data_IF_333196417806
#
_entry.id   IF_333196417806
#
_cell.length_a   1.000
_cell.length_b   1.000
_cell.length_c   1.000
_cell.angle_alpha   90.00
_cell.angle_beta   90.00
_cell.angle_gamma   90.00
#
_symmetry.space_group_name_H-M   'P 1'
#
loop_
_entity.id
_entity.type
_entity.pdbx_description
1 polymer ?
#
# COMPACT_ATOMS: atom_id res chain seq x y z
N UNK A 1 4.28 8.97 4.19
CA UNK A 1 5.05 7.82 3.67
C UNK A 1 5.44 7.66 2.45
N UNK A 2 6.71 7.30 2.02
CA UNK A 2 7.21 7.82 0.41
C UNK A 2 6.72 6.96 -0.55
N UNK A 3 7.28 7.88 -2.04
CA UNK A 3 6.84 6.95 -3.23
C UNK A 3 7.81 7.45 -4.01
N UNK A 4 8.17 7.17 -5.09
CA UNK A 4 8.94 7.42 -6.40
C UNK A 4 8.26 9.06 -7.14
N UNK A 5 6.47 8.49 -6.87
CA UNK A 5 5.94 10.00 -7.93
C UNK A 5 5.52 10.62 -6.61
N UNK A 6 6.05 11.61 -6.62
CA UNK A 6 5.18 12.54 -5.34
C UNK A 6 4.07 13.22 -5.85
N UNK A 7 3.33 13.04 -6.69
CA UNK A 7 1.88 13.24 -6.34
C UNK A 7 0.84 11.68 -5.96
N UNK A 8 1.73 10.69 -5.15
CA UNK A 8 1.04 10.49 -4.39
C UNK A 8 1.36 10.09 -2.68
N UNK A 9 2.78 10.90 -2.90
CA UNK A 9 3.02 11.30 -1.18
C UNK A 9 2.10 12.14 -0.36
N UNK A 10 1.61 11.84 0.72
CA UNK A 10 0.78 12.27 1.48
C UNK A 10 -1.03 12.11 1.07
N UNK A 11 -1.05 11.20 0.36
CA UNK A 11 -2.51 11.25 0.42
C UNK A 11 -2.83 9.83 1.33
N UNK A 12 -4.53 10.23 1.89
CA UNK A 12 -4.86 9.82 3.04
C UNK A 12 -6.00 9.03 2.71
N UNK A 13 -6.83 7.90 3.19
CA UNK A 13 -7.73 7.62 3.24
C UNK A 13 -7.78 6.21 3.80
N UNK A 14 -9.16 5.28 3.39
CA UNK A 14 -9.76 4.11 3.94
C UNK A 14 -9.45 3.51 2.39
N UNK A 15 -9.14 1.74 2.79
CA UNK A 15 -8.47 1.17 1.40
C UNK A 15 -9.74 0.74 1.65
N UNK A 16 -10.63 1.07 0.03
CA UNK A 16 -12.22 0.56 -0.58
C UNK A 16 -11.62 -1.24 -0.97
N UNK A 17 -10.70 -0.96 -1.86
CA UNK A 17 -10.47 -1.94 -2.61
C UNK A 17 -8.76 -2.66 -2.33
N UNK A 18 -8.52 -3.92 -2.25
CA UNK A 18 -7.49 -3.96 -2.74
C UNK A 18 -6.88 -5.00 -4.17
N UNK A 19 -6.27 -4.90 -4.97
CA UNK A 19 -6.07 -5.37 -5.88
C UNK A 19 -4.17 -5.97 -6.11
N UNK A 20 -3.70 -6.99 -6.76
CA UNK A 20 -2.95 -7.39 -7.19
C UNK A 20 -1.71 -6.03 -6.70
N UNK A 21 -1.78 -5.15 -7.82
CA UNK A 21 -1.03 -4.18 -7.77
C UNK A 21 -1.16 -2.49 -7.29
N UNK A 22 -2.79 -2.57 -7.11
CA UNK A 22 -2.87 -1.26 -6.55
C UNK A 22 -3.90 -1.10 -5.42
N UNK A 23 -3.82 -0.38 -4.87
CA UNK A 23 -4.74 -0.09 -3.72
C UNK A 23 -5.84 1.10 -3.84
N UNK A 24 -7.23 0.81 -3.73
CA UNK A 24 -7.97 1.74 -4.33
C UNK A 24 -8.95 2.67 -3.25
N UNK A 25 -8.60 3.90 -2.76
CA UNK A 25 -8.61 4.19 -0.80
C UNK A 25 -9.59 5.49 -1.53
N UNK A 26 -10.62 5.46 -0.18
CA UNK A 26 -11.80 6.43 -0.26
C UNK A 26 -10.55 7.49 0.25
N UNK A 27 -10.51 8.98 -0.12
CA UNK A 27 -10.11 10.20 0.64
C UNK A 27 -11.42 11.18 1.54
N UNK A 28 -10.27 11.74 2.48
CA UNK A 28 -11.86 12.51 3.19
C UNK A 28 -12.58 13.79 2.38
N UNK A 29 -12.17 13.87 0.95
CA UNK A 29 -12.96 14.49 0.02
C UNK A 29 -14.47 13.99 -0.90
N UNK A 30 -13.82 12.07 -0.28
CA UNK A 30 -15.36 10.80 -0.94
C UNK A 30 -14.24 10.99 -2.24
N UNK A 31 -13.48 10.67 -2.51
CA UNK A 31 -13.03 11.00 -3.96
C UNK A 31 -12.31 9.51 -3.71
N UNK A 32 -12.56 8.33 -4.78
CA UNK A 32 -11.90 7.27 -5.18
C UNK A 32 -10.40 7.68 -5.56
N UNK A 33 -9.29 7.30 -5.21
CA UNK A 33 -8.18 7.34 -5.52
C UNK A 33 -7.56 5.65 -5.90
N UNK A 34 -6.46 5.38 -6.65
CA UNK A 34 -6.06 4.35 -6.95
C UNK A 34 -4.35 4.56 -6.82
N UNK A 35 -4.38 4.08 -5.89
CA UNK A 35 -2.42 4.04 -5.68
C UNK A 35 -1.55 2.80 -6.13
N UNK A 36 -0.84 3.09 -6.90
CA UNK A 36 0.62 1.97 -7.19
C UNK A 36 1.23 1.51 -6.05
N UNK A 37 0.64 0.17 -5.80
CA UNK A 37 1.83 -0.26 -4.69
C UNK A 37 3.59 -0.97 -4.72
N UNK A 38 3.91 -0.70 -6.56
CA UNK A 38 5.09 -0.55 -6.65
C UNK A 38 5.61 0.88 -6.60
N UNK A 39 7.20 0.71 -5.58
CA UNK A 39 8.57 1.83 -5.41
C UNK A 39 7.31 2.78 -4.86
N UNK A 40 6.50 2.60 -3.39
CA UNK A 40 5.58 2.89 -2.58
C UNK A 40 5.81 2.23 -1.26
N UNK A 41 6.09 3.29 0.03
CA UNK A 41 5.84 3.01 1.19
C UNK A 41 4.29 3.94 1.84
N UNK A 42 4.04 3.01 2.15
CA UNK A 42 2.69 3.03 3.00
C UNK A 42 2.64 3.04 4.90
N UNK A 43 1.77 3.97 5.44
CA UNK A 43 1.79 3.91 6.47
C UNK A 43 0.36 3.55 7.13
N UNK A 44 0.19 2.73 7.69
CA UNK A 44 -1.05 2.14 8.32
C UNK A 44 -1.77 2.61 9.98
N UNK A 45 -2.18 3.07 10.39
CA UNK A 45 -2.96 3.42 11.99
C UNK A 45 -4.16 2.48 12.10
N UNK A 46 -3.04 1.90 13.30
CA UNK A 46 -4.02 0.43 13.86
C UNK A 46 -4.04 1.60 15.49
N UNK A 47 -5.48 1.66 16.04
CA UNK A 47 -5.19 2.40 16.95
C UNK A 47 -4.38 3.65 17.33
N UNK A 48 -3.34 3.06 18.33
CA UNK A 48 -2.04 3.75 19.03
C UNK A 48 -1.15 3.41 18.27
N UNK A 49 -0.96 2.45 17.52
CA UNK A 49 0.04 1.80 17.43
C UNK A 49 -0.25 2.17 15.03
N UNK A 50 1.20 2.67 14.87
CA UNK A 50 1.91 2.99 13.54
C UNK A 50 2.65 2.33 12.93
N UNK A 51 2.46 1.19 11.71
CA UNK A 51 2.62 0.32 10.76
C UNK A 51 3.47 0.89 9.60
N UNK A 52 4.27 0.41 9.43
CA UNK A 52 5.36 1.05 8.11
C UNK A 52 4.79 -0.67 6.78
N UNK A 53 4.58 -0.36 5.69
CA UNK A 53 4.18 -1.35 4.93
C UNK A 53 4.74 -0.99 3.65
N UNK A 54 5.50 -2.00 3.16
CA UNK A 54 6.32 -1.51 1.79
C UNK A 54 5.54 -2.70 0.74
N UNK A 55 5.38 -1.37 -0.30
CA UNK A 55 4.16 -1.97 -1.18
C UNK A 55 4.35 -2.85 -2.10
N UNK A 56 6.27 -2.63 -2.30
CA UNK A 56 6.66 -3.78 -3.29
C UNK A 56 5.84 -5.37 -2.92
N UNK A 57 6.24 -5.61 -1.47
CA UNK A 57 6.42 -7.11 -1.42
C UNK A 57 4.43 -7.13 -1.33
N UNK A 58 3.60 -6.18 -1.11
CA UNK A 58 2.37 -6.93 -1.07
C UNK A 58 1.71 -6.45 -2.72
N UNK A 59 2.36 -6.46 -3.76
CA UNK A 59 2.25 -6.95 -5.42
C UNK A 59 1.27 -8.39 -5.34
N UNK A 60 0.66 -8.69 -4.51
CA UNK A 60 -0.14 -10.01 -4.68
C UNK A 60 -1.45 -9.87 -4.24
N UNK A 61 -2.50 -10.76 -4.91
CA UNK A 61 -4.10 -10.78 -4.64
C UNK A 61 -3.90 -11.30 -2.93
N UNK A 62 -4.76 -10.78 -1.91
CA UNK A 62 -4.98 -11.01 -0.97
C UNK A 62 -5.08 -12.25 -0.42
N UNK A 63 -5.55 -12.99 -1.10
CA UNK A 63 -6.04 -14.26 -1.54
C UNK A 63 -4.85 -15.74 -1.36
N UNK A 64 -3.62 -14.83 -2.60
CA UNK A 64 -2.31 -15.70 -2.33
C UNK A 64 -1.75 -14.88 -1.80
N UNK A 65 -1.61 -13.79 -0.90
CA UNK A 65 -1.16 -13.53 0.33
C UNK A 65 -0.99 -14.60 1.77
N UNK A 66 -2.49 -14.78 1.70
CA UNK A 66 -2.28 -15.85 2.94
C UNK A 66 -2.45 -17.56 2.79
N UNK A 67 -2.34 -17.34 1.62
CA UNK A 67 -1.96 -19.12 1.26
C UNK A 67 -0.61 -19.35 0.83
N UNK A 68 0.01 -18.55 0.26
CA UNK A 68 1.60 -18.74 0.02
C UNK A 68 2.66 -18.05 1.11
N UNK A 69 3.30 -18.59 1.65
CA UNK A 69 4.67 -18.41 2.75
C UNK A 69 5.89 -17.40 2.04
N UNK A 70 5.98 -16.09 2.32
CA UNK A 70 6.66 -14.88 1.44
C UNK A 70 8.07 -15.18 1.29
N UNK A 71 8.89 -15.74 0.26
CA UNK A 71 10.13 -15.56 0.68
C UNK A 71 10.88 -14.40 0.39
N UNK A 72 12.16 -14.16 1.17
CA UNK A 72 12.82 -12.85 1.42
C UNK A 72 13.00 -12.23 -0.16
N UNK A 73 12.98 -11.21 -0.35
CA UNK A 73 13.25 -10.46 -1.69
C UNK A 73 13.51 -8.55 -0.90
N UNK A 74 15.22 -8.28 -1.87
CA UNK A 74 15.39 -7.54 -0.89
C UNK A 74 13.90 -6.23 -1.25
N UNK A 75 14.42 -5.11 -0.51
CA UNK A 75 13.20 -4.23 -0.38
C UNK A 75 13.21 -2.76 -0.94
N UNK A 76 14.46 -2.67 -1.19
CA UNK A 76 15.32 -1.24 -0.90
C UNK A 76 15.05 -0.29 -2.13
N UNK A 77 15.01 -0.51 -3.02
CA UNK A 77 14.29 0.30 -3.98
C UNK A 77 13.19 1.28 -4.27
N UNK A 78 13.47 2.41 -3.71
CA UNK A 78 12.91 3.37 -3.72
C UNK A 78 12.75 4.20 -5.11
#
# INVERSE_FOLDING_TARGET
>A
ARSKCPTYVGTSGIVAQETENVFKIITPTNALRVIPKINSVFTIHIRNSVFTLHGNQFRYRASQRSAKKFKSRPTIDL
#
